data_IF_762869181729
#
_entry.id   IF_762869181729
#
_cell.length_a   1.000
_cell.length_b   1.000
_cell.length_c   1.000
_cell.angle_alpha   90.00
_cell.angle_beta   90.00
_cell.angle_gamma   90.00
#
_symmetry.space_group_name_H-M   'P 1'
#
loop_
_entity.id
_entity.type
_entity.pdbx_description
1 polymer ?
#
# COMPACT_ATOMS: atom_id res chain seq x y z
N UNK A 1 -33.48 -2.03 -30.47
CA UNK A 1 -33.35 -1.52 -29.33
C UNK A 1 -31.79 -1.98 -29.11
N UNK A 2 -30.85 -0.64 -29.09
CA UNK A 2 -29.75 -0.86 -28.71
C UNK A 2 -29.21 -1.06 -27.37
N UNK A 3 -28.39 -1.80 -26.75
CA UNK A 3 -27.97 -1.51 -25.37
C UNK A 3 -26.92 -0.29 -25.20
N UNK A 4 -27.08 0.68 -24.18
CA UNK A 4 -26.68 1.53 -23.35
C UNK A 4 -25.05 1.17 -23.02
N UNK A 5 -23.91 1.58 -23.53
CA UNK A 5 -22.80 0.94 -23.39
C UNK A 5 -22.44 1.71 -22.08
N UNK A 6 -22.21 1.27 -21.04
CA UNK A 6 -21.64 2.05 -19.54
C UNK A 6 -20.30 2.46 -19.66
N UNK A 7 -19.74 3.42 -19.46
CA UNK A 7 -18.61 3.77 -18.83
C UNK A 7 -17.51 2.31 -18.01
N UNK A 8 -17.00 1.46 -19.18
CA UNK A 8 -15.92 0.47 -18.45
C UNK A 8 -14.69 1.36 -17.54
N UNK A 9 -14.64 2.40 -18.04
CA UNK A 9 -13.18 3.33 -17.98
C UNK A 9 -13.37 3.94 -16.50
N UNK A 10 -12.85 3.07 -15.32
CA UNK A 10 -12.33 3.55 -13.96
C UNK A 10 -11.06 4.88 -13.97
N UNK A 11 -11.87 6.38 -13.70
CA UNK A 11 -10.85 7.13 -13.66
C UNK A 11 -10.07 6.92 -12.94
N UNK A 12 -8.54 7.58 -13.74
CA UNK A 12 -7.54 6.82 -12.42
C UNK A 12 -6.99 8.37 -12.35
N UNK A 13 -7.76 8.86 -11.13
CA UNK A 13 -7.68 10.22 -10.65
C UNK A 13 -5.96 9.70 -10.13
N UNK A 14 -4.86 10.56 -10.00
CA UNK A 14 -3.99 10.69 -10.21
C UNK A 14 -4.02 11.93 -8.95
N UNK A 15 -3.88 12.13 -8.04
CA UNK A 15 -3.54 12.98 -6.56
C UNK A 15 -1.63 13.17 -6.74
N UNK A 16 -1.39 14.69 -6.92
CA UNK A 16 -0.11 14.78 -6.94
C UNK A 16 0.26 15.11 -5.39
N UNK A 17 -0.62 15.30 -4.38
CA UNK A 17 -0.12 15.00 -2.84
C UNK A 17 -1.32 15.20 -1.96
N UNK A 18 -1.45 14.79 -0.40
CA UNK A 18 -2.05 15.09 0.48
C UNK A 18 -3.04 13.36 0.15
N UNK A 19 -2.45 12.46 0.15
CA UNK A 19 -2.59 11.08 0.26
C UNK A 19 -2.12 10.45 1.79
N UNK A 20 -2.58 9.64 1.91
CA UNK A 20 -2.10 8.63 2.92
C UNK A 20 -0.75 7.60 2.36
N UNK A 21 -0.33 6.66 2.67
CA UNK A 21 0.76 5.45 2.44
C UNK A 21 -0.18 4.32 2.88
N UNK A 22 -0.72 3.12 2.31
CA UNK A 22 -1.42 1.88 2.81
C UNK A 22 -0.50 0.76 2.38
N UNK A 23 -0.42 -0.11 3.12
CA UNK A 23 -0.55 -1.48 3.22
C UNK A 23 -0.75 -1.90 2.03
N UNK A 24 0.13 -2.83 1.27
CA UNK A 24 -0.31 -3.49 0.00
C UNK A 24 0.54 -4.73 -0.54
N UNK A 25 -0.69 -5.86 -0.31
CA UNK A 25 -0.55 -7.12 -0.27
C UNK A 25 0.33 -7.73 -1.29
N UNK A 26 1.32 -7.93 -1.89
CA UNK A 26 2.17 -8.10 -2.69
C UNK A 26 2.50 -9.76 -2.76
N UNK A 27 1.65 -10.55 -2.25
CA UNK A 27 1.30 -11.58 -2.15
C UNK A 27 2.20 -12.75 -0.62
N UNK A 28 2.28 -14.20 -1.25
CA UNK A 28 2.46 -14.76 -0.37
C UNK A 28 3.47 -16.21 -0.68
N UNK A 29 4.29 -16.94 -0.02
CA UNK A 29 5.32 -17.67 0.10
C UNK A 29 4.90 -18.59 0.97
N UNK A 30 4.79 -19.86 0.08
CA UNK A 30 4.32 -21.33 1.00
C UNK A 30 6.07 -21.96 1.21
N UNK A 31 6.18 -22.16 2.21
CA UNK A 31 7.15 -22.96 3.12
C UNK A 31 7.25 -24.19 3.08
N UNK A 32 8.64 -24.85 3.24
CA UNK A 32 8.50 -26.22 3.48
C UNK A 32 7.66 -27.05 4.23
N UNK A 33 7.75 -26.35 5.58
CA UNK A 33 6.68 -26.57 6.41
C UNK A 33 5.49 -26.81 6.15
N UNK A 34 4.80 -26.30 5.45
CA UNK A 34 3.45 -25.53 4.88
C UNK A 34 2.72 -24.79 5.46
N UNK A 35 3.80 -23.66 6.69
CA UNK A 35 3.54 -22.56 6.92
C UNK A 35 3.31 -21.38 5.72
N UNK A 36 2.74 -20.47 5.14
CA UNK A 36 2.79 -19.03 4.88
C UNK A 36 3.67 -17.86 5.42
N UNK A 37 4.25 -17.44 4.74
CA UNK A 37 4.90 -16.19 5.10
C UNK A 37 4.02 -15.20 3.54
N UNK A 38 3.48 -14.09 4.46
CA UNK A 38 2.67 -13.52 3.84
C UNK A 38 3.52 -11.88 3.50
N UNK A 39 3.46 -11.47 2.09
CA UNK A 39 4.22 -10.34 1.91
C UNK A 39 3.58 -9.00 1.75
N UNK A 40 3.87 -8.04 2.74
CA UNK A 40 3.35 -6.61 2.43
C UNK A 40 4.04 -5.63 1.89
N UNK A 41 4.22 -4.91 1.03
CA UNK A 41 4.71 -3.62 1.28
C UNK A 41 3.92 -2.48 1.53
N UNK A 42 4.17 -1.05 0.34
CA UNK A 42 3.27 -0.23 1.13
C UNK A 42 2.69 0.59 -0.45
N UNK A 43 1.62 1.18 -0.52
CA UNK A 43 1.47 1.80 -1.88
C UNK A 43 1.21 3.34 -1.06
N UNK A 44 2.04 4.00 -1.64
CA UNK A 44 2.42 5.42 -1.42
C UNK A 44 0.90 6.26 -2.59
N UNK A 45 -0.15 6.68 -2.28
CA UNK A 45 -1.01 7.18 -3.15
C UNK A 45 -1.06 8.80 -4.06
N UNK A 46 -0.19 9.16 -3.46
CA UNK A 46 0.37 10.59 -4.16
C UNK A 46 1.36 10.05 -5.31
N UNK A 47 1.34 10.96 -6.03
CA UNK A 47 2.12 10.86 -7.33
C UNK A 47 3.59 11.91 -7.45
N UNK A 48 3.59 12.82 -6.63
CA UNK A 48 4.85 13.61 -7.04
C UNK A 48 4.82 13.84 -4.49
N UNK A 49 4.18 13.49 -4.02
CA UNK A 49 4.55 13.92 -2.48
C UNK A 49 5.32 12.35 -1.94
N UNK A 50 6.75 13.00 -1.61
CA UNK A 50 7.44 11.53 -0.35
C UNK A 50 6.68 11.59 0.54
N UNK A 51 6.61 10.86 1.44
CA UNK A 51 6.13 10.90 2.94
C UNK A 51 7.49 10.10 3.95
N UNK A 52 7.77 11.23 4.91
CA UNK A 52 8.84 10.78 6.16
C UNK A 52 7.84 10.52 7.51
N UNK A 53 6.88 9.09 7.98
CA UNK A 53 6.65 8.29 8.45
C UNK A 53 7.17 8.03 9.86
N UNK A 54 7.86 8.47 10.93
CA UNK A 54 8.43 7.54 11.88
C UNK A 54 7.64 6.24 12.56
N UNK A 55 8.35 5.26 12.90
CA UNK A 55 7.47 4.39 13.60
C UNK A 55 6.92 4.99 14.75
N UNK A 56 5.67 4.49 15.05
CA UNK A 56 4.89 5.30 16.08
C UNK A 56 3.39 4.98 15.89
N UNK A 57 2.51 5.84 16.48
CA UNK A 57 0.62 5.64 15.96
C UNK A 57 -0.01 5.87 14.81
N UNK A 58 1.17 6.89 14.07
CA UNK A 58 0.75 6.93 12.01
C UNK A 58 1.87 5.52 11.77
N UNK A 59 2.29 4.76 12.31
CA UNK A 59 2.69 3.90 11.06
C UNK A 59 3.55 2.55 12.33
N UNK A 60 3.02 1.60 12.36
CA UNK A 60 2.99 0.49 13.45
C UNK A 60 2.76 -0.64 12.60
N UNK A 61 3.41 -2.01 13.17
CA UNK A 61 2.80 -3.02 13.21
C UNK A 61 2.46 -3.81 14.19
N UNK A 62 1.37 -4.38 14.38
CA UNK A 62 0.75 -5.55 15.26
C UNK A 62 0.92 -6.89 14.61
N UNK A 63 1.10 -7.99 15.85
CA UNK A 63 1.50 -7.96 17.10
C UNK A 63 3.03 -7.16 17.23
N UNK A 64 3.44 -7.24 18.12
CA UNK A 64 4.71 -6.33 18.60
C UNK A 64 5.46 -5.69 18.21
N UNK A 65 4.50 -4.11 18.22
CA UNK A 65 5.09 -3.08 17.61
C UNK A 65 5.52 -1.76 18.36
N UNK A 66 5.76 -1.09 18.14
CA UNK A 66 5.07 0.16 17.55
C UNK A 66 6.23 -0.09 16.48
N UNK A 67 7.53 -0.61 16.64
CA UNK A 67 8.80 -0.66 15.13
C UNK A 67 9.20 -1.96 15.19
N UNK A 68 8.58 -2.60 13.59
CA UNK A 68 9.06 -4.26 13.02
C UNK A 68 9.69 -3.90 12.11
N UNK A 69 10.80 -3.07 12.12
CA UNK A 69 11.70 -2.36 10.81
C UNK A 69 10.58 -2.60 9.20
N UNK A 70 9.62 -1.87 9.59
CA UNK A 70 8.83 -1.01 8.44
C UNK A 70 9.31 -0.20 7.69
N UNK A 71 9.18 0.32 6.78
CA UNK A 71 9.17 1.67 5.78
C UNK A 71 9.53 2.96 6.67
N UNK A 72 10.09 3.86 6.54
CA UNK A 72 9.85 4.98 7.42
C UNK A 72 9.64 6.15 6.46
N UNK A 73 9.99 5.97 5.21
CA UNK A 73 9.99 6.90 4.18
C UNK A 73 9.70 6.17 3.15
N UNK A 74 8.64 6.86 2.13
CA UNK A 74 7.45 6.52 1.06
C UNK A 74 7.94 7.29 0.00
N UNK A 75 8.00 6.49 -1.04
CA UNK A 75 8.30 7.00 -2.43
C UNK A 75 7.40 6.85 -3.29
N UNK A 76 6.69 8.03 -3.91
CA UNK A 76 5.28 7.61 -4.99
C UNK A 76 5.93 6.58 -5.76
N UNK A 77 4.97 5.93 -6.24
CA UNK A 77 5.01 4.61 -7.77
C UNK A 77 5.78 3.80 -7.01
N UNK A 78 5.56 3.41 -5.69
CA UNK A 78 6.12 1.78 -5.06
C UNK A 78 4.63 1.08 -4.63
#
# INVERSE_FOLDING_TARGET
MSAQQLPTAIPQTKWASGQDVVPYFEGWIRNPDGSFDMVFGYFNRNWQEELAIPAGAGNFVEPGGPDRGQPTYFLPRR
#
